data_IF_603109942598
#
_entry.id   IF_603109942598
#
_cell.length_a   1.000
_cell.length_b   1.000
_cell.length_c   1.000
_cell.angle_alpha   90.00
_cell.angle_beta   90.00
_cell.angle_gamma   90.00
#
_symmetry.space_group_name_H-M   'P 1'
#
loop_
_entity.id
_entity.type
_entity.pdbx_description
1 polymer ?
#
# COMPACT_ATOMS: atom_id res chain seq x y z
N UNK A 1 7.38 -12.57 -26.71
CA UNK A 1 8.07 -13.76 -25.80
C UNK A 1 7.20 -14.82 -25.88
N UNK A 2 8.38 -15.93 -25.40
CA UNK A 2 7.77 -17.04 -25.09
C UNK A 2 6.42 -17.33 -24.21
N UNK A 3 5.61 -17.89 -23.81
CA UNK A 3 4.62 -18.18 -22.67
C UNK A 3 6.01 -18.12 -21.39
N UNK A 4 6.56 -18.84 -21.83
CA UNK A 4 7.61 -19.36 -20.04
C UNK A 4 8.18 -18.21 -19.95
N UNK A 5 8.28 -16.97 -20.32
CA UNK A 5 9.35 -15.66 -20.19
C UNK A 5 8.07 -15.26 -19.58
N UNK A 6 6.94 -15.09 -19.98
CA UNK A 6 6.25 -14.33 -19.70
C UNK A 6 5.53 -15.03 -17.76
N UNK A 7 5.62 -15.71 -17.49
CA UNK A 7 5.36 -16.71 -16.18
C UNK A 7 6.76 -16.36 -15.21
N UNK A 8 7.70 -16.57 -15.99
CA UNK A 8 8.92 -16.07 -14.95
C UNK A 8 8.82 -14.80 -14.56
N UNK A 9 8.32 -13.41 -15.36
CA UNK A 9 8.39 -12.29 -15.22
C UNK A 9 7.00 -12.18 -14.64
N UNK A 10 5.92 -12.58 -14.42
CA UNK A 10 5.47 -12.33 -13.70
C UNK A 10 4.96 -13.14 -12.20
N UNK A 11 6.53 -14.09 -12.16
CA UNK A 11 6.10 -14.76 -10.73
C UNK A 11 7.07 -13.73 -10.43
N UNK A 12 8.06 -13.38 -10.90
CA UNK A 12 9.39 -12.35 -10.08
C UNK A 12 8.89 -11.55 -9.76
N UNK A 13 7.64 -10.32 -10.56
CA UNK A 13 6.72 -8.96 -10.07
C UNK A 13 6.10 -9.67 -8.75
N UNK A 14 5.34 -10.55 -8.66
CA UNK A 14 4.63 -11.43 -7.41
C UNK A 14 5.58 -11.10 -6.60
N UNK A 15 6.42 -11.66 -5.95
CA UNK A 15 7.82 -11.99 -5.42
C UNK A 15 8.14 -10.10 -4.84
N UNK A 16 8.49 -9.46 -6.03
CA UNK A 16 8.89 -8.35 -5.71
C UNK A 16 8.32 -7.38 -5.00
N UNK A 17 6.79 -7.52 -5.56
CA UNK A 17 5.66 -6.88 -4.76
C UNK A 17 5.45 -7.17 -3.70
N UNK A 18 5.22 -8.62 -2.96
CA UNK A 18 5.00 -9.05 -2.08
C UNK A 18 6.08 -8.89 -0.96
N UNK A 19 7.85 -8.69 -0.96
CA UNK A 19 8.38 -8.54 -0.19
C UNK A 19 7.88 -6.50 0.04
N UNK A 20 7.72 -5.85 -1.13
CA UNK A 20 7.29 -4.30 -0.73
C UNK A 20 6.58 -4.13 0.27
N UNK A 21 4.92 -5.04 -0.16
CA UNK A 21 4.13 -4.68 0.75
C UNK A 21 4.16 -5.14 2.22
N UNK A 22 5.13 -6.53 2.67
CA UNK A 22 4.98 -7.21 3.63
C UNK A 22 6.13 -6.28 4.36
N UNK A 23 7.26 -5.52 3.75
CA UNK A 23 8.38 -4.74 4.60
C UNK A 23 7.55 -3.66 5.03
N UNK A 24 7.09 -2.83 3.80
CA UNK A 24 6.02 -1.45 4.11
C UNK A 24 4.77 -1.95 5.19
N UNK A 25 4.14 -3.15 5.16
CA UNK A 25 3.22 -3.81 6.32
C UNK A 25 3.45 -3.28 7.72
N UNK A 26 5.22 -4.01 7.69
CA UNK A 26 5.58 -4.26 9.05
C UNK A 26 6.21 -2.84 9.49
N UNK A 27 6.65 -2.24 8.45
CA UNK A 27 6.99 -0.88 9.24
C UNK A 27 5.77 0.02 9.95
N UNK A 28 4.39 0.11 9.94
CA UNK A 28 3.45 0.73 10.30
C UNK A 28 3.51 0.11 12.28
N UNK A 29 3.78 -1.20 12.51
CA UNK A 29 3.84 -0.94 14.06
C UNK A 29 5.27 -0.97 14.31
N UNK A 30 6.09 -0.07 13.83
CA UNK A 30 7.26 0.76 14.39
C UNK A 30 6.90 2.04 14.82
N UNK A 31 7.01 2.23 16.11
CA UNK A 31 6.44 3.46 16.86
C UNK A 31 6.31 4.91 16.55
N UNK A 32 7.54 5.43 15.84
CA UNK A 32 8.31 6.52 15.25
C UNK A 32 7.52 6.50 13.64
N UNK A 33 6.85 5.59 13.05
CA UNK A 33 6.13 5.42 11.80
C UNK A 33 4.89 5.61 12.43
N UNK A 34 4.23 4.56 13.02
CA UNK A 34 3.15 4.54 13.53
C UNK A 34 2.60 5.89 13.50
N UNK A 35 3.62 6.55 14.84
CA UNK A 35 2.94 7.70 15.06
C UNK A 35 2.99 9.11 13.81
N UNK A 36 3.77 9.08 12.96
CA UNK A 36 3.87 10.08 11.69
C UNK A 36 2.41 9.57 10.88
N UNK A 37 2.21 8.30 10.54
CA UNK A 37 0.86 7.84 9.71
C UNK A 37 -0.04 8.38 10.41
N UNK A 38 -0.10 7.97 11.79
CA UNK A 38 -1.96 8.26 12.36
C UNK A 38 -1.54 9.72 12.13
N UNK A 39 -0.49 10.92 12.34
CA UNK A 39 -0.90 12.18 11.79
C UNK A 39 -0.86 12.50 10.39
N UNK A 40 -0.77 11.79 9.43
CA UNK A 40 -0.99 12.04 8.25
C UNK A 40 -2.76 11.77 8.15
N UNK A 41 -3.55 11.23 9.13
CA UNK A 41 -5.02 10.56 8.67
C UNK A 41 -5.46 12.32 8.49
N UNK A 42 -6.27 12.62 7.58
CA UNK A 42 -6.90 13.67 7.63
C UNK A 42 -8.02 13.91 9.01
N UNK A 43 -7.82 14.99 9.55
CA UNK A 43 -8.63 15.46 10.92
C UNK A 43 -10.32 15.26 10.47
N UNK A 44 -10.75 15.16 9.41
CA UNK A 44 -12.05 14.80 8.70
C UNK A 44 -12.45 13.40 9.23
N UNK A 45 -11.44 12.42 9.42
CA UNK A 45 -11.40 11.00 9.29
C UNK A 45 -10.96 10.51 11.04
N UNK A 46 -10.57 11.34 11.59
CA UNK A 46 -10.13 11.27 13.16
C UNK A 46 -10.89 10.78 13.99
N UNK A 47 -11.64 10.03 13.95
CA UNK A 47 -12.66 9.02 14.75
C UNK A 47 -12.30 8.70 16.16
N UNK A 48 -12.88 8.84 17.34
CA UNK A 48 -12.41 7.63 18.41
C UNK A 48 -12.82 5.97 17.80
N UNK A 49 -12.40 5.53 18.81
CA UNK A 49 -13.19 4.11 18.93
C UNK A 49 -11.96 3.49 17.83
N UNK A 50 -12.94 2.22 18.01
CA UNK A 50 -12.13 1.01 16.80
C UNK A 50 -11.20 1.92 15.91
N UNK A 51 -12.29 2.86 14.93
CA UNK A 51 -12.22 3.73 13.65
C UNK A 51 -10.59 4.89 13.96
N UNK A 52 -9.88 4.26 15.08
CA UNK A 52 -9.02 5.47 15.32
C UNK A 52 -7.68 5.73 14.61
N UNK A 53 -7.21 6.90 14.39
CA UNK A 53 -6.21 6.58 13.64
C UNK A 53 -4.74 6.13 14.08
N UNK A 54 -4.54 5.76 15.16
CA UNK A 54 -3.69 4.55 15.32
C UNK A 54 -4.20 2.73 14.73
N UNK A 55 -5.46 2.55 15.21
CA UNK A 55 -5.81 1.38 15.15
C UNK A 55 -6.11 1.02 13.68
N UNK A 56 -6.31 2.64 12.68
CA UNK A 56 -6.36 2.33 11.04
C UNK A 56 -4.91 1.95 10.33
N UNK A 57 -3.99 2.37 11.19
CA UNK A 57 -2.71 2.20 10.90
C UNK A 57 -2.22 0.93 11.51
N UNK A 58 -2.48 0.08 12.31
CA UNK A 58 -2.39 -1.01 12.19
C UNK A 58 -3.24 -2.21 11.65
N UNK A 59 -4.44 -1.74 11.29
CA UNK A 59 -5.40 -2.12 9.83
C UNK A 59 -4.51 -2.15 8.47
N UNK A 60 -4.00 -1.00 8.21
CA UNK A 60 -3.81 -0.96 6.59
C UNK A 60 -2.14 -1.96 6.81
N UNK A 61 -1.48 -1.23 7.71
CA UNK A 61 -0.49 -2.74 8.12
C UNK A 61 -0.77 -4.03 7.76
N UNK A 62 -1.54 -4.43 8.53
CA UNK A 62 -2.22 -5.68 8.30
C UNK A 62 -2.54 -6.02 6.71
N UNK A 63 -3.54 -5.29 5.98
CA UNK A 63 -3.98 -4.94 4.94
C UNK A 63 -2.87 -5.25 3.91
N UNK A 64 -1.73 -4.81 4.10
CA UNK A 64 -0.58 -4.79 3.09
C UNK A 64 0.40 -5.98 2.98
N UNK A 65 0.41 -6.46 4.25
CA UNK A 65 0.98 -8.14 4.82
C UNK A 65 0.04 -9.18 3.87
N UNK A 66 -0.95 -9.00 4.01
CA UNK A 66 -2.30 -10.04 3.64
C UNK A 66 -1.81 -9.91 2.65
N UNK A 67 -2.36 -8.78 1.94
CA UNK A 67 -2.23 -8.42 0.17
C UNK A 67 -0.56 -9.39 -0.40
N UNK A 68 0.24 -8.68 0.36
CA UNK A 68 1.66 -9.00 -0.07
C UNK A 68 1.72 -11.24 -0.37
N UNK A 69 1.51 -11.22 0.91
CA UNK A 69 1.59 -12.49 0.77
C UNK A 69 0.70 -13.68 0.02
N UNK A 70 -0.72 -12.85 0.04
CA UNK A 70 -1.88 -13.60 -0.92
C UNK A 70 -1.55 -13.64 -2.52
N UNK A 71 -0.42 -12.19 -2.88
CA UNK A 71 0.33 -12.45 -4.15
C UNK A 71 1.14 -13.65 -4.26
N UNK A 72 1.29 -14.29 -3.96
CA UNK A 72 2.17 -15.49 -3.74
C UNK A 72 1.48 -16.84 -3.84
N UNK A 73 0.12 -16.65 -3.51
CA UNK A 73 -0.86 -17.99 -3.17
C UNK A 73 -1.75 -17.86 -4.55
N UNK A 74 -1.22 -19.30 -5.43
CA UNK A 74 -2.31 -19.02 -6.54
C UNK A 74 -4.01 -18.82 -6.38
N UNK A 75 -4.32 -19.62 -5.32
CA UNK A 75 -5.71 -19.49 -4.55
C UNK A 75 -6.50 -18.07 -4.56
N UNK A 76 -5.37 -16.87 -3.72
CA UNK A 76 -6.03 -15.52 -3.45
C UNK A 76 -5.28 -14.17 -4.35
N UNK A 77 -4.65 -14.84 -5.05
CA UNK A 77 -3.63 -14.00 -6.06
C UNK A 77 -5.25 -12.78 -6.67
N UNK A 78 -5.79 -13.15 -7.41
CA UNK A 78 -6.48 -12.05 -7.70
C UNK A 78 -7.38 -11.19 -6.77
N UNK A 79 -8.00 -11.80 -6.08
CA UNK A 79 -8.62 -11.28 -4.63
C UNK A 79 -7.45 -10.45 -3.98
N UNK A 80 -6.35 -11.21 -3.67
CA UNK A 80 -4.94 -9.69 -3.18
C UNK A 80 -4.43 -8.99 -4.08
N UNK A 81 -5.02 -8.64 -5.60
CA UNK A 81 -4.32 -7.92 -6.12
C UNK A 81 -5.65 -6.59 -6.25
N UNK A 82 -6.32 -7.49 -6.32
CA UNK A 82 -8.01 -6.24 -6.51
C UNK A 82 -7.76 -5.38 -5.04
N UNK A 83 -7.42 -6.13 -3.64
CA UNK A 83 -7.77 -5.54 -2.56
C UNK A 83 -6.55 -4.97 -2.44
N UNK A 84 -5.26 -5.09 -2.93
CA UNK A 84 -4.38 -4.02 -2.37
C UNK A 84 -4.63 -2.68 -3.51
N UNK A 85 -5.30 -2.52 -4.81
CA UNK A 85 -5.56 -1.63 -5.89
C UNK A 85 -7.01 -0.45 -4.90
N UNK A 86 -7.64 -1.40 -4.48
CA UNK A 86 -8.79 -0.66 -3.76
C UNK A 86 -7.63 -0.15 -2.30
N UNK A 87 -7.02 -1.01 -1.44
CA UNK A 87 -6.45 -0.34 -0.35
C UNK A 87 -5.77 1.06 -1.00
N UNK A 88 -4.58 0.90 -2.04
CA UNK A 88 -3.93 1.92 -2.27
C UNK A 88 -4.36 3.30 -2.42
N UNK A 89 -6.02 3.12 -2.87
CA UNK A 89 -6.91 4.29 -3.50
C UNK A 89 -7.31 4.56 -1.86
N UNK A 90 -7.58 4.01 -0.98
CA UNK A 90 -8.38 4.05 0.05
C UNK A 90 -7.36 4.73 0.85
N UNK A 91 -6.25 4.98 0.82
CA UNK A 91 -5.01 5.39 1.62
C UNK A 91 -4.13 6.75 1.27
N UNK A 92 -4.60 6.90 -0.19
CA UNK A 92 -4.64 8.42 -1.05
C UNK A 92 -5.04 9.47 -0.30
N UNK A 93 -5.93 9.68 0.76
CA UNK A 93 -6.32 10.78 1.36
C UNK A 93 -5.34 11.39 2.33
N UNK A 94 -4.63 10.10 3.26
CA UNK A 94 -3.84 10.78 4.05
C UNK A 94 -2.04 11.32 3.41
N UNK A 95 -1.80 10.52 2.07
CA UNK A 95 -1.27 11.36 1.18
C UNK A 95 -0.99 12.55 0.47
N UNK A 96 -1.90 12.72 0.15
CA UNK A 96 -2.93 13.83 0.21
C UNK A 96 -2.95 14.92 1.13
N UNK A 97 -3.17 14.75 2.24
CA UNK A 97 -2.94 15.77 3.42
C UNK A 97 -1.38 16.07 3.97
N UNK A 98 -0.40 14.78 3.60
CA UNK A 98 1.02 14.77 4.08
C UNK A 98 1.33 15.96 2.77
N UNK A 99 1.14 15.78 2.15
CA UNK A 99 1.79 17.03 0.61
C UNK A 99 1.56 17.92 1.15
N UNK A 100 0.04 18.55 1.44
CA UNK A 100 -0.29 19.85 1.64
C UNK A 100 0.27 20.35 3.28
N UNK A 101 0.84 19.66 4.55
CA UNK A 101 1.72 20.21 5.20
C UNK A 101 3.01 19.80 5.05
N UNK A 102 3.93 20.49 4.32
CA UNK A 102 5.07 19.86 4.24
C UNK A 102 6.18 20.39 5.57
N UNK A 103 5.67 21.23 6.29
CA UNK A 103 6.59 22.07 7.36
C UNK A 103 6.21 21.00 8.76
N UNK A 104 4.88 20.62 8.45
CA UNK A 104 4.63 18.90 9.40
C UNK A 104 5.47 17.86 9.38
N UNK A 105 5.45 17.82 7.74
CA UNK A 105 5.65 16.29 7.81
C UNK A 105 7.36 15.74 6.93
N UNK A 106 8.30 16.82 6.82
CA UNK A 106 8.83 16.86 6.48
C UNK A 106 9.26 16.44 4.63
N UNK A 107 10.33 15.29 5.10
CA UNK A 107 10.54 14.20 3.86
C UNK A 107 9.37 13.13 3.49
N UNK A 108 8.48 13.04 4.33
CA UNK A 108 7.20 12.46 4.21
C UNK A 108 6.03 12.92 3.53
N UNK A 109 6.50 14.39 3.12
CA UNK A 109 5.41 14.77 2.50
C UNK A 109 5.99 15.26 0.81
N UNK A 110 5.72 13.85 0.50
CA UNK A 110 6.26 13.63 -0.80
C UNK A 110 5.24 14.70 -1.88
N UNK A 111 5.63 15.32 -3.19
CA UNK A 111 4.74 16.29 -3.79
C UNK A 111 3.79 15.52 -4.35
N UNK A 112 2.54 15.75 -4.47
CA UNK A 112 0.73 15.88 -5.19
C UNK A 112 1.19 14.37 -6.58
N UNK A 113 1.71 15.27 -7.43
CA UNK A 113 1.66 14.65 -8.46
C UNK A 113 2.94 13.40 -8.73
N UNK A 114 4.23 13.55 -8.40
CA UNK A 114 5.12 12.30 -8.32
C UNK A 114 4.09 11.17 -7.30
N UNK A 115 3.97 11.51 -6.24
CA UNK A 115 2.46 10.86 -5.05
C UNK A 115 1.76 9.71 -6.27
N UNK A 116 0.81 10.61 -6.65
CA UNK A 116 0.01 10.34 -7.56
C UNK A 116 0.50 9.55 -9.12
N UNK A 117 1.28 9.69 -9.72
CA UNK A 117 1.64 8.74 -10.54
C UNK A 117 1.96 7.46 -10.25
N UNK A 118 3.41 7.59 -9.02
CA UNK A 118 3.84 6.16 -8.07
C UNK A 118 2.75 5.20 -7.80
N UNK A 119 1.71 6.20 -7.35
CA UNK A 119 0.50 5.19 -6.96
C UNK A 119 -0.27 4.53 -7.89
N UNK A 120 -0.42 4.94 -9.15
CA UNK A 120 -1.26 4.42 -10.63
C UNK A 120 -0.03 3.36 -10.92
N UNK A 121 0.74 3.71 -11.01
CA UNK A 121 1.75 2.40 -11.06
C UNK A 121 1.65 1.33 -10.62
N UNK A 122 1.64 1.59 -9.25
CA UNK A 122 1.75 0.39 -8.25
C UNK A 122 0.38 -0.25 -8.38
N UNK A 123 -0.64 0.45 -7.98
CA UNK A 123 -2.21 -0.38 -8.70
C UNK A 123 -1.87 -1.02 -10.12
N UNK A 124 -1.27 -0.41 -11.34
CA UNK A 124 -1.42 -1.80 -12.04
C UNK A 124 -0.65 -2.76 -12.07
N UNK A 125 0.41 -2.37 -11.46
CA UNK A 125 1.50 -3.61 -11.00
C UNK A 125 1.26 -4.73 -10.27
N UNK A 126 0.32 -4.27 -9.25
CA UNK A 126 -0.83 -5.19 -8.34
C UNK A 126 -1.57 -6.07 -9.53
N UNK A 127 -2.38 -5.20 -10.30
CA UNK A 127 -3.55 -5.59 -10.80
C UNK A 127 -3.11 -6.74 -11.69
N UNK A 128 -2.25 -6.28 -12.57
CA UNK A 128 -0.88 -7.10 -13.54
C UNK A 128 -0.48 -8.81 -12.53
N UNK A 129 -0.03 -8.05 -11.64
CA UNK A 129 0.40 -9.56 -10.58
C UNK A 129 -0.73 -10.24 -10.25
N UNK A 130 -1.84 -9.67 -9.68
CA UNK A 130 -2.98 -10.46 -9.33
C UNK A 130 -4.14 -11.12 -10.58
N UNK A 131 -3.98 -10.61 -11.71
CA UNK A 131 -5.09 -10.81 -13.00
C UNK A 131 -4.17 -11.51 -14.35
N UNK A 132 -2.82 -11.23 -14.22
CA UNK A 132 -2.17 -12.01 -15.16
C UNK A 132 -2.04 -13.42 -14.45
N UNK A 133 -2.26 -14.39 -15.28
CA UNK A 133 -2.29 -15.38 -15.13
C UNK A 133 -2.45 -16.86 -15.57
#
# INVERSE_FOLDING_TARGET
MSPESVTYVLTALRIVLAVVFVVAGISHFAPAVQRTMSAMIPPRLRVRGLLAPRNLVIFTGLCEIAGGIGLLLESTRVTSGVALAVFLVAVFPANVYAARHKDRFGAVAIPLVPRLLGQLVLIGLVLVAGLAG
#
